data_IF_568791747071
#
_entry.id   IF_568791747071
#
_cell.length_a   1.000
_cell.length_b   1.000
_cell.length_c   1.000
_cell.angle_alpha   90.00
_cell.angle_beta   90.00
_cell.angle_gamma   90.00
#
_symmetry.space_group_name_H-M   'P 1'
#
loop_
_entity.id
_entity.type
_entity.pdbx_description
1 polymer ?
#
# COMPACT_ATOMS: atom_id res chain seq x y z
N UNK A 1 12.90 -7.66 8.23
CA UNK A 1 11.76 -8.21 8.02
C UNK A 1 11.44 -7.89 6.52
N UNK A 2 11.64 -8.29 5.40
CA UNK A 2 10.61 -7.71 4.14
C UNK A 2 9.02 -7.64 4.67
N UNK A 3 8.68 -6.55 5.01
CA UNK A 3 7.21 -6.62 4.83
C UNK A 3 6.29 -6.61 3.51
N UNK A 4 6.29 -7.56 2.80
CA UNK A 4 5.71 -8.48 1.94
C UNK A 4 4.23 -8.24 2.03
N UNK A 5 3.34 -7.27 1.81
CA UNK A 5 2.40 -6.79 1.76
C UNK A 5 1.50 -7.56 0.64
N UNK A 6 0.55 -8.32 1.15
CA UNK A 6 -0.67 -8.93 0.67
C UNK A 6 -1.27 -8.20 -0.41
N UNK A 7 -1.85 -7.13 0.47
CA UNK A 7 -2.39 -5.84 -0.36
C UNK A 7 -1.54 -5.45 -1.92
N UNK A 8 -0.65 -5.75 -1.71
CA UNK A 8 0.56 -5.53 -3.15
C UNK A 8 0.39 -6.34 -4.44
N UNK A 9 0.24 -7.97 -3.91
CA UNK A 9 -0.04 -9.33 -4.28
C UNK A 9 -1.69 -8.68 -5.25
N UNK A 10 -1.80 -7.78 -5.85
CA UNK A 10 -2.94 -7.38 -6.95
C UNK A 10 -4.56 -7.75 -6.52
N UNK A 11 -4.68 -7.76 -4.81
CA UNK A 11 -6.07 -7.84 -4.37
C UNK A 11 -6.66 -6.94 -4.12
N UNK A 12 -6.09 -5.85 -5.00
CA UNK A 12 -6.77 -4.11 -4.98
C UNK A 12 -6.20 -3.49 -5.87
N UNK A 13 -7.12 -2.16 -6.18
CA UNK A 13 -6.86 -1.59 -7.42
C UNK A 13 -5.91 -0.17 -6.90
N UNK A 14 -5.11 0.18 -7.46
CA UNK A 14 -4.18 1.66 -7.19
C UNK A 14 -5.55 2.55 -6.84
N UNK A 15 -6.23 2.77 -6.97
CA UNK A 15 -7.28 3.42 -7.02
C UNK A 15 -7.95 3.21 -4.96
N UNK A 16 -8.38 2.25 -4.74
CA UNK A 16 -8.37 1.60 -3.62
C UNK A 16 -7.70 1.75 -2.57
N UNK A 17 -6.40 1.65 -3.20
CA UNK A 17 -5.05 1.83 -2.27
C UNK A 17 -5.25 3.41 -2.19
N UNK A 18 -4.95 4.22 -3.01
CA UNK A 18 -5.09 5.77 -2.77
C UNK A 18 -6.14 6.29 -2.00
N UNK A 19 -7.26 5.47 -2.17
CA UNK A 19 -8.35 6.23 -1.15
C UNK A 19 -8.35 5.64 0.39
N UNK A 20 -7.58 4.53 0.50
CA UNK A 20 -7.59 4.03 2.12
C UNK A 20 -6.16 4.40 3.06
N UNK A 21 -5.63 4.94 1.76
CA UNK A 21 -3.71 5.53 2.69
C UNK A 21 -3.87 6.84 2.55
N UNK A 22 -4.69 8.02 1.29
CA UNK A 22 -4.44 9.07 0.93
C UNK A 22 -3.75 9.59 1.00
N UNK A 23 -2.88 8.46 -0.37
CA UNK A 23 -2.09 8.71 -1.70
C UNK A 23 -2.18 9.18 -2.73
N UNK A 24 -1.75 9.14 -3.57
CA UNK A 24 -2.36 9.84 -5.33
C UNK A 24 -2.31 8.24 -5.47
N UNK A 25 -2.95 8.21 -6.58
CA UNK A 25 -3.33 7.02 -7.75
C UNK A 25 -2.12 6.49 -8.02
N UNK A 26 -1.37 7.31 -8.23
CA UNK A 26 0.11 7.06 -9.30
C UNK A 26 1.25 6.26 -8.48
N UNK A 27 1.04 7.18 -7.19
CA UNK A 27 2.18 6.37 -6.10
C UNK A 27 1.72 5.22 -6.11
N UNK A 28 -0.29 5.22 -5.62
CA UNK A 28 -0.68 3.69 -5.30
C UNK A 28 -0.36 3.05 -6.42
N UNK A 29 -0.41 3.02 -7.72
CA UNK A 29 0.39 2.33 -8.93
C UNK A 29 1.47 1.68 -8.67
N UNK A 30 2.45 2.72 -8.29
CA UNK A 30 3.82 2.55 -8.53
C UNK A 30 3.88 1.60 -7.40
N UNK A 31 3.05 1.56 -6.24
CA UNK A 31 3.57 0.72 -5.08
C UNK A 31 3.36 -0.73 -5.66
N UNK A 32 2.16 -1.07 -6.33
CA UNK A 32 1.74 -2.22 -6.93
C UNK A 32 2.42 -2.56 -8.24
N UNK A 33 3.01 -1.92 -8.88
CA UNK A 33 4.08 -2.20 -9.84
C UNK A 33 5.10 -2.70 -9.40
N UNK A 34 5.39 -2.30 -7.64
CA UNK A 34 6.88 -2.34 -7.17
C UNK A 34 7.84 -1.40 -7.84
N UNK A 35 7.50 -0.03 -8.42
CA UNK A 35 7.95 0.85 -8.71
C UNK A 35 8.91 1.46 -7.55
N UNK A 36 8.21 1.50 -6.62
CA UNK A 36 8.56 2.07 -5.37
C UNK A 36 8.48 0.97 -4.52
N UNK A 37 9.15 1.08 -2.91
CA UNK A 37 8.36 0.33 -2.04
C UNK A 37 7.67 0.85 -0.93
N UNK A 38 6.86 0.19 0.50
CA UNK A 38 6.46 0.69 1.13
C UNK A 38 7.71 1.65 2.23
N UNK A 39 8.58 1.43 2.49
CA UNK A 39 9.70 1.89 2.53
C UNK A 39 9.93 3.49 2.25
N UNK A 40 9.49 3.90 1.26
CA UNK A 40 10.03 5.21 0.19
C UNK A 40 8.82 5.95 0.72
N UNK A 41 7.61 5.63 1.18
CA UNK A 41 6.57 6.29 1.55
C UNK A 41 6.70 7.29 3.27
N UNK A 42 6.38 8.49 3.34
CA UNK A 42 6.46 8.38 4.74
C UNK A 42 5.49 7.64 6.35
N UNK A 43 6.35 7.33 6.92
CA UNK A 43 5.38 6.95 8.52
C UNK A 43 4.11 6.82 8.34
N UNK A 44 3.79 7.73 8.48
CA UNK A 44 2.53 8.09 8.39
C UNK A 44 1.38 6.98 7.45
N UNK A 45 1.81 7.21 6.62
CA UNK A 45 1.33 6.54 4.98
C UNK A 45 1.69 4.59 5.06
N UNK A 46 2.79 4.37 5.70
CA UNK A 46 3.57 2.84 6.27
C UNK A 46 2.60 2.53 6.95
N UNK A 47 2.10 3.21 7.98
CA UNK A 47 1.38 2.77 8.91
C UNK A 47 -0.20 2.70 9.01
N UNK A 48 -0.51 2.76 7.98
CA UNK A 48 -2.34 3.33 7.29
C UNK A 48 -1.98 1.81 6.30
N UNK A 49 -0.90 1.66 5.35
CA UNK A 49 -0.99 0.49 4.71
C UNK A 49 -0.76 -0.87 5.39
N UNK A 50 -0.07 -1.06 6.52
CA UNK A 50 -0.42 -1.76 6.94
C UNK A 50 -1.51 -2.35 8.32
N UNK A 51 -2.27 -1.26 8.14
CA UNK A 51 -3.48 -1.39 9.07
C UNK A 51 -4.56 -1.83 8.07
N UNK A 52 -4.31 -1.22 6.88
CA UNK A 52 -5.54 -1.43 5.68
C UNK A 52 -5.17 -3.21 5.19
N UNK A 53 -3.93 -3.95 5.65
CA UNK A 53 -3.50 -4.98 5.57
C UNK A 53 -3.89 -5.96 6.28
N UNK A 54 -3.88 -5.19 7.74
CA UNK A 54 -4.49 -6.31 8.74
C UNK A 54 -6.01 -6.43 8.70
N UNK A 55 -6.35 -5.19 8.29
CA UNK A 55 -8.53 -5.29 7.92
C UNK A 55 -8.77 -6.12 7.10
N UNK A 56 -7.75 -5.95 5.83
CA UNK A 56 -8.45 -7.12 4.63
C UNK A 56 -7.70 -8.50 4.81
N UNK A 57 -6.71 -8.63 5.10
CA UNK A 57 -6.53 -10.13 5.33
C UNK A 57 -5.75 -10.82 7.01
N UNK A 58 -6.70 -10.26 7.91
CA UNK A 58 -6.55 -10.61 9.02
C UNK A 58 -8.18 -11.31 9.64
#
# INVERSE_FOLDING_TARGET
METDLNILKGNLTAYQISEAIGISIEEAADLLEQRITVESLDEENQEKLKQLEAVLFD
#
